data_IF_239757262545
#
_entry.id   IF_239757262545
#
_cell.length_a   1.000
_cell.length_b   1.000
_cell.length_c   1.000
_cell.angle_alpha   90.00
_cell.angle_beta   90.00
_cell.angle_gamma   90.00
#
_symmetry.space_group_name_H-M   'P 1'
#
loop_
_entity.id
_entity.type
_entity.pdbx_description
1 polymer ?
#
# COMPACT_ATOMS: atom_id res chain seq x y z
N UNK A 1 -18.48 -12.01 12.06
CA UNK A 1 -17.44 -11.60 13.32
C UNK A 1 -17.25 -10.33 13.07
N UNK A 2 -17.29 -9.32 13.74
CA UNK A 2 -16.99 -7.95 13.15
C UNK A 2 -15.29 -7.82 13.63
N UNK A 3 -14.81 -7.75 12.62
CA UNK A 3 -13.30 -7.34 12.78
C UNK A 3 -12.90 -6.53 13.15
N UNK A 4 -12.63 -6.01 14.71
CA UNK A 4 -12.08 -4.46 15.06
C UNK A 4 -10.64 -4.34 14.24
N UNK A 5 -10.51 -3.18 13.75
CA UNK A 5 -9.22 -2.86 13.23
C UNK A 5 -8.55 -2.75 13.82
N UNK A 6 -8.72 -2.17 15.15
CA UNK A 6 -7.96 -1.63 15.98
C UNK A 6 -7.42 -2.45 17.19
N UNK A 7 -7.97 -3.71 16.84
CA UNK A 7 -7.17 -5.31 17.97
C UNK A 7 -5.91 -5.00 17.78
N UNK A 8 -5.38 -5.43 18.73
CA UNK A 8 -4.15 -5.45 18.93
C UNK A 8 -4.19 -6.96 18.83
N UNK A 9 -2.64 -7.89 18.16
CA UNK A 9 -2.41 -9.16 18.21
C UNK A 9 -1.20 -9.23 17.97
N UNK A 10 -0.52 -10.02 18.52
CA UNK A 10 0.71 -10.83 18.97
C UNK A 10 1.61 -11.11 17.29
N UNK A 11 2.75 -10.28 17.16
CA UNK A 11 3.84 -10.78 16.15
C UNK A 11 4.15 -12.37 15.97
N UNK A 12 3.73 -13.36 14.44
CA UNK A 12 4.30 -14.64 14.71
C UNK A 12 5.68 -14.72 14.75
N UNK A 13 6.41 -13.70 14.58
CA UNK A 13 8.39 -13.79 14.65
C UNK A 13 8.36 -13.43 15.98
N UNK A 14 7.83 -12.61 17.06
CA UNK A 14 8.02 -12.19 18.35
C UNK A 14 7.08 -11.72 18.83
N UNK A 15 6.64 -12.35 20.39
CA UNK A 15 5.36 -12.41 20.93
C UNK A 15 5.73 -10.66 21.77
N UNK A 16 6.22 -10.31 21.81
CA UNK A 16 6.99 -8.31 22.14
C UNK A 16 6.02 -7.73 21.20
N UNK A 17 6.03 -8.03 20.38
CA UNK A 17 5.80 -6.95 19.32
C UNK A 17 3.69 -7.34 18.88
N UNK A 18 2.91 -5.96 19.51
CA UNK A 18 1.63 -5.33 19.86
C UNK A 18 1.61 -5.18 18.34
N UNK A 19 0.68 -5.39 17.58
CA UNK A 19 0.38 -4.62 15.99
C UNK A 19 -1.12 -4.73 15.89
N UNK A 20 -2.00 -3.36 15.34
CA UNK A 20 -2.91 -3.56 15.12
C UNK A 20 -3.55 -4.17 14.02
N UNK A 21 -4.62 -5.12 13.61
CA UNK A 21 -4.71 -6.10 12.86
C UNK A 21 -4.82 -5.65 11.61
N UNK A 22 -5.16 -4.05 11.17
CA UNK A 22 -5.18 -3.54 9.83
C UNK A 22 -3.60 -3.36 9.40
N UNK A 23 -2.67 -3.07 10.58
CA UNK A 23 -0.90 -2.80 9.99
C UNK A 23 -0.52 -4.40 9.81
N UNK A 24 -0.95 -5.52 10.33
CA UNK A 24 -0.15 -6.34 10.25
C UNK A 24 0.68 -6.86 9.21
N UNK A 25 -0.03 -6.70 8.17
CA UNK A 25 0.21 -7.24 6.70
C UNK A 25 2.04 -6.30 6.18
N UNK A 26 1.84 -4.76 6.88
CA UNK A 26 2.83 -4.12 6.71
C UNK A 26 4.10 -4.58 7.75
N UNK A 27 3.86 -4.73 8.90
CA UNK A 27 4.41 -4.92 9.95
C UNK A 27 5.31 -6.44 9.43
N UNK A 28 4.67 -7.58 9.17
CA UNK A 28 5.10 -8.73 8.64
C UNK A 28 6.18 -8.65 7.91
N UNK A 29 6.25 -7.63 6.77
CA UNK A 29 7.44 -7.69 5.89
C UNK A 29 8.50 -7.56 6.43
N UNK A 30 8.34 -6.45 7.34
CA UNK A 30 9.39 -5.89 7.26
C UNK A 30 10.12 -7.00 8.63
N UNK A 31 9.74 -7.74 9.56
CA UNK A 31 9.42 -8.40 10.84
C UNK A 31 10.31 -9.62 9.99
N UNK A 32 9.87 -10.22 9.05
CA UNK A 32 10.59 -11.40 8.55
C UNK A 32 11.57 -10.92 8.14
N UNK A 33 12.39 -9.69 7.56
CA UNK A 33 14.01 -10.11 7.37
C UNK A 33 14.78 -9.65 8.55
N UNK A 34 14.33 -9.08 9.84
CA UNK A 34 14.98 -9.15 10.82
C UNK A 34 14.87 -10.62 11.35
N UNK A 35 14.01 -11.76 11.07
CA UNK A 35 14.32 -12.49 11.43
C UNK A 35 15.04 -13.94 10.55
N UNK A 36 15.84 -13.95 10.38
CA UNK A 36 16.10 -14.57 8.77
C UNK A 36 16.00 -16.45 9.29
N UNK A 37 16.53 -16.59 10.40
CA UNK A 37 17.01 -17.95 11.10
C UNK A 37 15.70 -18.64 11.61
N UNK A 38 14.57 -17.85 11.36
CA UNK A 38 13.21 -18.57 11.76
C UNK A 38 12.93 -18.96 10.73
N UNK A 39 12.55 -20.30 10.35
CA UNK A 39 11.45 -20.91 8.98
C UNK A 39 10.06 -21.09 9.70
N UNK A 40 9.59 -19.96 9.18
CA UNK A 40 7.89 -20.00 8.92
C UNK A 40 7.17 -19.47 7.89
N UNK A 41 6.24 -20.24 6.84
CA UNK A 41 5.90 -20.26 6.13
C UNK A 41 4.59 -19.07 5.98
N UNK A 42 4.16 -18.59 4.56
CA UNK A 42 3.37 -17.97 4.68
C UNK A 42 1.81 -18.57 4.24
N UNK A 43 0.45 -18.34 4.54
CA UNK A 43 -0.71 -19.10 4.11
C UNK A 43 -0.83 -18.86 2.78
N UNK A 44 -0.90 -19.95 1.58
CA UNK A 44 -1.63 -19.43 0.37
C UNK A 44 -2.80 -18.53 0.24
N UNK A 45 -3.69 -18.21 1.36
CA UNK A 45 -5.01 -18.03 1.19
C UNK A 45 -5.03 -16.71 1.85
N UNK A 46 -4.07 -16.71 2.84
CA UNK A 46 -3.98 -14.57 3.83
C UNK A 46 -2.75 -14.48 4.06
N UNK A 47 -1.96 -13.39 3.42
CA UNK A 47 -0.73 -13.05 4.00
C UNK A 47 -0.55 -12.82 5.00
N UNK A 48 -1.49 -12.92 6.10
CA UNK A 48 -1.21 -12.40 7.47
C UNK A 48 -0.98 -13.56 8.31
N UNK A 49 -1.14 -14.48 7.87
CA UNK A 49 -1.38 -16.10 8.21
C UNK A 49 0.51 -16.40 7.91
N UNK A 50 0.85 -16.40 9.49
CA UNK A 50 2.34 -16.92 9.45
C UNK A 50 2.37 -18.29 10.47
N UNK A 51 2.63 -19.68 9.89
CA UNK A 51 2.74 -20.64 10.38
C UNK A 51 4.06 -21.26 10.40
N UNK A 52 4.14 -22.30 11.09
CA UNK A 52 5.98 -22.99 11.45
C UNK A 52 5.68 -23.88 10.16
N UNK A 53 6.84 -24.02 9.51
CA UNK A 53 7.16 -24.98 8.29
C UNK A 53 6.34 -26.57 8.84
N UNK A 54 6.49 -27.51 10.01
CA UNK A 54 6.01 -28.56 9.86
C UNK A 54 4.53 -28.44 10.12
N UNK A 55 3.81 -27.23 10.07
CA UNK A 55 2.52 -27.09 10.72
C UNK A 55 1.63 -26.59 9.54
N UNK A 56 2.35 -26.24 8.03
CA UNK A 56 1.55 -25.38 7.39
C UNK A 56 0.99 -26.59 6.71
N UNK A 57 0.84 -27.50 6.18
CA UNK A 57 -0.12 -29.10 5.56
C UNK A 57 -0.93 -28.91 6.61
N UNK A 58 -1.17 -28.74 7.88
CA UNK A 58 -2.57 -28.70 8.48
C UNK A 58 -2.96 -27.47 8.59
N UNK A 59 -2.11 -26.59 8.49
CA UNK A 59 -3.05 -24.89 8.46
C UNK A 59 -3.98 -25.14 7.51
N UNK A 60 -3.28 -25.34 6.55
CA UNK A 60 -3.76 -24.94 4.87
C UNK A 60 -4.91 -25.72 5.10
N UNK A 61 -4.93 -27.02 5.46
CA UNK A 61 -6.40 -28.09 4.99
C UNK A 61 -7.76 -27.37 6.33
N UNK A 62 -7.09 -26.96 7.77
CA UNK A 62 -8.17 -26.27 8.20
C UNK A 62 -8.52 -24.63 8.21
N UNK A 63 -7.88 -23.88 7.23
CA UNK A 63 -7.79 -22.62 7.11
C UNK A 63 -9.30 -22.18 7.17
N UNK A 64 -9.96 -21.40 7.93
CA UNK A 64 -10.99 -20.40 7.22
C UNK A 64 -11.13 -19.88 6.26
N UNK A 65 -9.95 -19.25 5.44
CA UNK A 65 -10.01 -18.45 4.40
C UNK A 65 -10.14 -19.43 3.02
N UNK A 66 -9.75 -20.60 3.31
CA UNK A 66 -9.78 -22.06 2.28
C UNK A 66 -11.63 -22.18 1.66
N UNK A 67 -12.39 -21.36 2.59
CA UNK A 67 -13.63 -21.86 1.97
C UNK A 67 -13.82 -20.56 0.42
N UNK A 68 -13.09 -19.70 0.36
CA UNK A 68 -13.26 -19.17 -0.62
C UNK A 68 -12.84 -20.17 -2.47
N UNK A 69 -11.65 -20.77 -1.74
CA UNK A 69 -11.46 -21.73 -2.79
C UNK A 69 -12.21 -22.92 -3.06
N UNK A 70 -12.67 -23.66 -1.92
CA UNK A 70 -13.75 -24.78 -1.99
C UNK A 70 -14.75 -24.26 -2.69
N UNK A 71 -15.22 -22.76 -1.94
CA UNK A 71 -16.66 -22.03 -2.95
C UNK A 71 -16.60 -21.89 -4.89
N UNK A 72 -15.21 -21.71 -4.91
CA UNK A 72 -15.11 -21.68 -6.38
C UNK A 72 -15.13 -23.06 -6.68
N UNK A 73 -14.45 -23.92 -6.47
CA UNK A 73 -14.28 -25.52 -7.10
C UNK A 73 -15.48 -26.69 -6.73
N UNK A 74 -16.12 -26.46 -6.04
CA UNK A 74 -17.44 -27.40 -5.61
C UNK A 74 -18.74 -26.40 -5.75
N UNK A 75 -19.07 -25.19 -5.82
CA UNK A 75 -20.81 -25.24 -5.74
C UNK A 75 -20.53 -24.89 -7.67
N UNK A 76 -21.45 -25.85 -8.24
CA UNK A 76 -21.50 -26.32 -9.09
C UNK A 76 -23.17 -25.17 -9.93
N UNK A 77 -23.62 -24.69 -8.49
CA UNK A 77 -24.61 -23.91 -8.82
C UNK A 77 -24.32 -22.79 -9.58
N UNK A 78 -24.84 -22.98 -11.16
CA UNK A 78 -24.90 -22.40 -12.43
C UNK A 78 -25.27 -20.99 -12.01
N UNK A 79 -26.62 -20.98 -11.17
CA UNK A 79 -27.09 -19.56 -11.15
C UNK A 79 -26.12 -18.46 -10.00
N UNK A 80 -24.49 -19.12 -9.43
CA UNK A 80 -24.11 -18.12 -8.72
C UNK A 80 -22.82 -17.26 -9.75
N UNK A 81 -22.76 -18.22 -10.95
CA UNK A 81 -21.88 -17.13 -12.10
C UNK A 81 -22.33 -16.45 -12.47
N UNK A 82 -22.59 -15.22 -12.53
CA UNK A 82 -23.16 -14.12 -12.99
C UNK A 82 -22.34 -13.99 -14.83
N UNK A 83 -23.42 -14.38 -15.23
CA UNK A 83 -23.04 -14.21 -16.83
C UNK A 83 -21.96 -13.09 -17.09
N UNK A 84 -21.12 -13.04 -17.39
CA UNK A 84 -19.97 -11.60 -17.80
C UNK A 84 -20.11 -11.59 -18.92
N UNK A 85 -21.16 -11.17 -19.15
CA UNK A 85 -21.23 -10.02 -21.11
C UNK A 85 -19.82 -9.77 -21.46
N UNK A 86 -19.10 -10.21 -21.47
CA UNK A 86 -17.52 -9.70 -22.06
C UNK A 86 -18.62 -9.15 -23.48
N UNK A 87 -18.55 -7.54 -22.77
CA UNK A 87 -18.74 -6.56 -23.73
C UNK A 87 -17.36 -6.33 -24.36
N UNK A 88 -17.07 -6.69 -25.61
CA UNK A 88 -16.12 -6.70 -25.94
C UNK A 88 -15.48 -4.77 -26.09
N UNK A 89 -14.58 -4.46 -25.83
CA UNK A 89 -14.46 -3.36 -25.74
C UNK A 89 -15.31 -1.94 -26.45
N UNK A 90 -16.17 -1.54 -26.43
CA UNK A 90 -16.64 -0.40 -27.23
C UNK A 90 -15.70 0.61 -27.90
N UNK A 91 -15.44 0.62 -28.99
CA UNK A 91 -14.40 1.41 -29.25
C UNK A 91 -15.31 2.92 -29.10
N UNK A 92 -15.46 3.33 -27.46
CA UNK A 92 -15.99 4.51 -27.15
C UNK A 92 -14.86 5.36 -27.77
N UNK A 93 -15.43 6.44 -28.86
CA UNK A 93 -14.82 6.85 -29.18
C UNK A 93 -14.59 8.62 -28.28
N UNK A 94 -14.20 8.53 -27.63
CA UNK A 94 -13.72 9.90 -26.56
C UNK A 94 -13.31 10.76 -27.17
N UNK A 95 -13.71 11.80 -27.66
CA UNK A 95 -13.11 12.87 -28.64
C UNK A 95 -12.41 13.74 -27.70
N UNK A 96 -12.13 13.76 -26.33
CA UNK A 96 -11.33 13.67 -25.03
C UNK A 96 -10.57 13.01 -25.04
N UNK A 97 -9.16 13.00 -25.33
CA UNK A 97 -7.52 12.73 -25.05
C UNK A 97 -7.72 13.43 -24.13
N UNK A 98 -7.05 12.48 -22.87
CA UNK A 98 -6.21 13.61 -21.89
C UNK A 98 -4.56 13.68 -22.12
N UNK A 99 -4.49 12.54 -23.67
CA UNK A 99 -2.93 12.88 -23.86
C UNK A 99 -2.84 14.22 -24.95
N UNK A 100 -4.26 14.53 -25.69
CA UNK A 100 -4.22 16.36 -26.44
C UNK A 100 -4.61 17.64 -25.38
N UNK A 101 -4.68 17.36 -24.10
CA UNK A 101 -4.27 18.41 -23.47
C UNK A 101 -2.99 18.75 -23.95
N UNK A 102 -2.59 19.79 -24.23
CA UNK A 102 -1.05 20.16 -24.15
C UNK A 102 -0.85 21.11 -23.08
N UNK A 103 -0.89 20.24 -22.17
CA UNK A 103 -0.31 21.08 -20.64
C UNK A 103 1.35 21.58 -20.91
N UNK A 104 0.73 22.73 -20.39
CA UNK A 104 2.12 24.11 -20.88
C UNK A 104 3.60 23.32 -20.06
N UNK A 105 4.12 23.32 -21.04
CA UNK A 105 5.34 22.32 -20.87
C UNK A 105 5.66 22.18 -19.14
N UNK A 106 6.19 21.69 -18.36
CA UNK A 106 6.58 21.65 -17.56
C UNK A 106 7.89 22.54 -17.63
N UNK A 107 8.24 23.54 -16.95
CA UNK A 107 9.94 23.84 -17.34
C UNK A 107 10.40 24.15 -15.79
N UNK A 108 11.57 23.14 -16.70
CA UNK A 108 12.56 22.81 -15.08
C UNK A 108 13.75 24.04 -15.29
N UNK A 109 13.51 25.05 -14.28
CA UNK A 109 14.44 26.50 -15.25
C UNK A 109 13.87 27.39 -14.85
N UNK A 110 12.50 27.75 -14.69
CA UNK A 110 11.73 29.13 -13.97
C UNK A 110 11.74 29.44 -13.09
N UNK A 111 12.73 30.59 -12.54
CA UNK A 111 12.85 31.04 -11.08
C UNK A 111 12.25 30.69 -10.03
N UNK A 112 12.15 30.10 -9.27
CA UNK A 112 10.67 29.05 -8.21
C UNK A 112 10.71 30.91 -7.66
N UNK A 113 9.14 30.78 -7.64
CA UNK A 113 8.55 32.70 -7.07
C UNK A 113 9.66 32.40 -5.45
N UNK A 114 9.35 33.49 -5.02
CA UNK A 114 10.36 33.74 -3.98
C UNK A 114 9.18 32.92 -2.48
N UNK A 115 8.45 32.48 -2.99
CA UNK A 115 7.52 31.73 -2.12
C UNK A 115 7.75 30.08 -2.20
N UNK A 116 8.46 29.60 -2.81
CA UNK A 116 8.33 28.51 -2.74
C UNK A 116 9.77 28.00 -1.96
N UNK A 117 9.74 27.34 -0.51
CA UNK A 117 10.73 26.52 -0.21
C UNK A 117 11.30 25.43 -0.88
N UNK A 118 12.41 25.36 -1.53
CA UNK A 118 12.99 24.40 -2.52
C UNK A 118 13.72 23.55 -1.06
N UNK A 119 13.69 22.25 -1.34
CA UNK A 119 14.62 21.27 -0.76
C UNK A 119 16.18 21.27 -0.86
N UNK A 120 17.26 20.91 -0.41
CA UNK A 120 18.67 21.02 -0.87
C UNK A 120 18.96 19.41 -1.29
N UNK A 121 19.57 19.46 -2.82
CA UNK A 121 19.72 18.03 -2.79
C UNK A 121 20.98 17.84 -2.47
N UNK A 122 21.39 16.74 -2.22
CA UNK A 122 22.46 16.28 -1.86
C UNK A 122 22.87 16.22 0.01
N UNK A 123 22.45 17.31 0.72
CA UNK A 123 22.77 17.77 1.75
C UNK A 123 22.42 16.73 2.94
N UNK A 124 23.10 16.86 4.17
CA UNK A 124 22.99 15.68 5.09
C UNK A 124 21.56 16.09 5.80
N UNK A 125 20.71 15.10 6.52
CA UNK A 125 19.92 15.53 7.41
C UNK A 125 19.81 16.84 8.29
N UNK A 126 20.29 17.32 8.77
CA UNK A 126 20.83 18.54 9.53
C UNK A 126 20.87 19.64 8.73
N UNK A 127 21.59 19.32 7.66
CA UNK A 127 21.81 20.70 6.61
C UNK A 127 20.80 21.08 5.82
N UNK A 128 20.06 20.48 5.69
CA UNK A 128 18.38 20.11 5.18
C UNK A 128 17.70 20.68 6.17
N UNK A 129 17.26 20.52 7.27
CA UNK A 129 16.66 21.18 8.28
C UNK A 129 17.07 22.84 8.38
N UNK A 130 18.43 22.63 8.66
CA UNK A 130 18.87 23.99 8.66
C UNK A 130 18.40 24.96 8.04
N UNK A 131 18.66 24.51 5.85
CA UNK A 131 18.16 25.73 5.30
C UNK A 131 16.91 25.92 5.14
N UNK A 132 15.66 24.73 5.13
CA UNK A 132 14.71 25.09 5.62
C UNK A 132 14.69 26.21 6.42
N UNK A 133 14.69 26.01 7.78
CA UNK A 133 14.49 27.04 8.73
C UNK A 133 14.76 28.34 8.38
N UNK A 134 16.10 28.34 7.47
CA UNK A 134 16.60 29.29 7.41
C UNK A 134 15.67 30.23 6.03
N UNK A 135 15.13 29.41 5.15
CA UNK A 135 14.42 30.08 3.95
C UNK A 135 13.05 30.12 4.83
N UNK A 136 12.35 29.47 5.82
CA UNK A 136 11.44 30.44 6.55
C UNK A 136 10.75 31.32 7.01
N UNK A 137 12.04 32.08 7.35
CA UNK A 137 12.58 33.04 7.96
C UNK A 137 12.37 34.47 6.85
N UNK A 138 12.86 33.69 5.73
CA UNK A 138 12.53 34.65 4.81
C UNK A 138 11.70 34.51 3.76
N UNK A 139 10.65 33.92 4.24
CA UNK A 139 9.48 33.42 3.03
C UNK A 139 9.06 34.70 3.48
N UNK A 140 7.91 35.34 2.25
CA UNK A 140 6.82 36.14 2.36
C UNK A 140 5.89 35.20 1.40
N UNK A 141 4.47 35.39 1.81
CA UNK A 141 3.09 34.84 1.45
C UNK A 141 2.94 35.83 0.26
N UNK A 142 2.46 35.49 -1.05
CA UNK A 142 2.20 35.57 -2.51
C UNK A 142 1.03 36.73 -2.50
N UNK A 143 0.94 37.95 -2.90
CA UNK A 143 -0.06 38.93 -2.71
C UNK A 143 -1.47 38.53 -2.90
N UNK A 144 -2.33 38.63 -2.24
CA UNK A 144 -4.11 38.07 -2.48
C UNK A 144 -4.46 39.01 -3.27
N UNK A 145 -5.12 38.60 -4.66
CA UNK A 145 -5.46 39.28 -5.43
C UNK A 145 -6.74 39.74 -5.08
N UNK A 146 -7.28 41.04 -4.64
CA UNK A 146 -8.50 41.28 -4.67
C UNK A 146 -9.18 42.11 -5.37
#
# INVERSE_FOLDING_TARGET
MSSDPHRLLPCPFNMAHQIESYRMHVHLQKCKKQYPNVIKLVCPFDSTHIVNSPEIDHHVNSCMHRGMLDNQLYNFDDNSRVPVTIVGTTNIQCEESWDDEVASSYQPGVSKASHIITKVIGATPSERRKARMEKIKMYKPPPTNN
#
